data_IF_929055273231
#
_entry.id   IF_929055273231
#
_cell.length_a   1.000
_cell.length_b   1.000
_cell.length_c   1.000
_cell.angle_alpha   90.00
_cell.angle_beta   90.00
_cell.angle_gamma   90.00
#
_symmetry.space_group_name_H-M   'P 1'
#
loop_
_entity.id
_entity.type
_entity.pdbx_description
1 polymer ?
#
# COMPACT_ATOMS: atom_id res chain seq x y z
N UNK A 1 36.19 34.30 -15.40
CA UNK A 1 36.16 33.13 -15.45
C UNK A 1 35.94 32.71 -13.94
N UNK A 2 35.83 33.42 -12.92
CA UNK A 2 35.75 33.73 -11.59
C UNK A 2 33.74 32.84 -11.22
N UNK A 3 33.18 33.70 -11.51
CA UNK A 3 31.75 33.70 -11.35
C UNK A 3 30.67 31.93 -12.32
N UNK A 4 31.42 31.73 -13.00
CA UNK A 4 30.93 30.47 -13.37
C UNK A 4 30.85 29.38 -12.41
N UNK A 5 31.92 29.04 -11.60
CA UNK A 5 32.54 28.07 -10.35
C UNK A 5 31.60 28.33 -9.17
N UNK A 6 30.87 29.28 -8.88
CA UNK A 6 30.04 29.66 -7.62
C UNK A 6 28.33 29.37 -8.46
N UNK A 7 28.51 29.16 -9.67
CA UNK A 7 27.12 28.79 -10.18
C UNK A 7 27.12 27.27 -10.16
N UNK A 8 27.98 26.74 -10.47
CA UNK A 8 28.22 25.07 -10.49
C UNK A 8 28.54 24.68 -9.03
N UNK A 9 28.59 25.21 -8.42
CA UNK A 9 28.71 24.57 -7.00
C UNK A 9 27.39 24.96 -6.52
N UNK A 10 26.83 25.96 -5.93
CA UNK A 10 25.10 26.21 -5.86
C UNK A 10 24.02 25.02 -6.52
N UNK A 11 24.54 24.65 -8.13
CA UNK A 11 23.58 23.86 -8.12
C UNK A 11 24.18 22.51 -7.80
N UNK A 12 25.46 22.29 -7.80
CA UNK A 12 26.09 20.27 -6.63
C UNK A 12 25.33 20.47 -5.12
N UNK A 13 24.98 21.45 -4.80
CA UNK A 13 24.86 21.30 -3.31
C UNK A 13 22.78 21.08 -3.14
N UNK A 14 21.99 21.93 -4.31
CA UNK A 14 21.14 21.81 -4.10
C UNK A 14 20.67 19.92 -4.50
N UNK A 15 21.73 19.83 -5.39
CA UNK A 15 21.05 18.02 -5.88
C UNK A 15 21.49 16.84 -4.56
N UNK A 16 22.17 17.86 -3.76
CA UNK A 16 22.22 16.34 -2.53
C UNK A 16 20.87 16.33 -1.36
N UNK A 17 20.51 17.65 -1.55
CA UNK A 17 19.57 18.05 -0.58
C UNK A 17 17.87 17.59 -1.00
N UNK A 18 17.89 17.05 -2.05
CA UNK A 18 16.90 16.70 -3.16
C UNK A 18 16.37 15.12 -2.67
N UNK A 19 17.62 14.06 -1.50
CA UNK A 19 18.03 13.01 -1.91
C UNK A 19 17.35 12.25 -0.64
N UNK A 20 17.17 13.33 0.00
CA UNK A 20 16.25 12.88 1.53
C UNK A 20 14.76 13.39 1.57
N UNK A 21 14.19 12.86 0.67
CA UNK A 21 12.67 12.62 0.57
C UNK A 21 12.65 11.65 1.47
N UNK A 22 11.68 11.26 2.60
CA UNK A 22 11.43 10.64 3.34
C UNK A 22 10.53 9.10 2.42
N UNK A 23 11.13 8.34 2.25
CA UNK A 23 10.39 7.11 1.16
C UNK A 23 9.05 6.37 1.63
N UNK A 24 8.93 7.26 3.08
CA UNK A 24 7.64 6.10 3.72
C UNK A 24 7.62 6.84 5.22
N UNK A 25 6.63 6.51 6.12
CA UNK A 25 5.45 6.99 6.95
C UNK A 25 6.43 6.94 8.40
N UNK A 26 6.57 7.67 9.14
CA UNK A 26 7.03 7.74 10.10
C UNK A 26 6.66 7.40 11.78
N UNK A 27 5.40 7.69 11.68
CA UNK A 27 4.44 7.32 12.12
C UNK A 27 3.10 6.41 11.82
N UNK A 28 2.55 5.75 13.19
CA UNK A 28 1.49 4.93 12.74
C UNK A 28 0.54 5.68 11.91
N UNK A 29 0.14 6.98 12.55
CA UNK A 29 -1.08 7.78 11.73
C UNK A 29 -0.94 8.31 10.65
N UNK A 30 0.46 8.53 10.02
CA UNK A 30 0.98 9.08 9.09
C UNK A 30 0.47 7.77 7.86
N UNK A 31 1.25 6.52 8.14
CA UNK A 31 1.17 5.37 7.30
C UNK A 31 -0.32 5.23 7.00
N UNK A 32 -1.75 5.22 7.86
CA UNK A 32 -3.00 5.79 7.85
C UNK A 32 -3.53 6.45 6.76
N UNK A 33 -2.95 7.65 7.18
CA UNK A 33 -3.00 9.00 5.98
C UNK A 33 -2.35 8.81 4.77
N UNK A 34 -1.48 8.03 4.54
CA UNK A 34 -0.70 7.69 3.30
C UNK A 34 -1.90 6.50 2.66
N UNK A 35 -2.13 5.14 3.27
CA UNK A 35 -3.00 4.51 3.02
C UNK A 35 -4.04 4.75 2.75
N UNK A 36 -4.97 6.11 3.01
CA UNK A 36 -6.17 6.73 3.05
C UNK A 36 -5.97 7.37 1.60
N UNK A 37 -4.91 7.90 1.45
CA UNK A 37 -4.64 8.75 0.10
C UNK A 37 -4.11 8.05 -0.95
N UNK A 38 -3.71 6.76 -0.64
CA UNK A 38 -3.42 5.77 -2.09
C UNK A 38 -4.87 5.27 -2.22
N UNK A 39 -6.04 4.65 -1.21
CA UNK A 39 -7.38 4.26 -1.37
C UNK A 39 -8.09 5.84 -2.58
N UNK A 40 -8.05 6.82 -1.90
CA UNK A 40 -8.55 8.14 -2.39
C UNK A 40 -8.29 7.80 -4.02
N UNK A 41 -7.04 8.01 -4.34
CA UNK A 41 -6.31 8.64 -5.38
C UNK A 41 -6.22 7.31 -6.26
N UNK A 42 -6.69 6.18 -5.89
CA UNK A 42 -6.68 4.36 -6.86
C UNK A 42 -5.05 3.92 -7.22
N UNK A 43 -3.95 4.77 -6.39
CA UNK A 43 -2.67 4.50 -6.67
C UNK A 43 -2.12 3.44 -5.70
N UNK A 44 -2.46 2.09 -6.54
CA UNK A 44 -2.15 1.32 -6.22
C UNK A 44 -0.05 0.76 -6.27
N UNK A 45 0.45 1.79 -6.52
CA UNK A 45 1.80 1.92 -6.23
C UNK A 45 2.19 2.40 -4.62
N UNK A 46 1.36 3.42 -4.84
CA UNK A 46 1.08 3.92 -3.18
C UNK A 46 1.00 3.05 -2.07
N UNK A 47 0.17 2.33 -2.31
CA UNK A 47 -0.19 1.29 -1.56
C UNK A 47 0.36 0.25 -1.39
N UNK A 48 0.83 -0.44 -2.86
CA UNK A 48 1.94 -1.51 -2.51
C UNK A 48 3.09 -0.90 -1.59
N UNK A 49 3.86 -0.01 -1.98
CA UNK A 49 4.64 0.79 -0.46
C UNK A 49 4.45 0.77 0.71
N UNK A 50 3.04 1.20 0.87
CA UNK A 50 2.66 0.80 2.49
C UNK A 50 2.43 -0.63 3.03
N UNK A 51 2.90 -1.56 1.74
CA UNK A 51 2.62 -2.94 2.65
C UNK A 51 3.93 -3.57 3.66
N UNK A 52 3.82 -4.18 4.86
CA UNK A 52 4.61 -4.92 5.29
C UNK A 52 5.23 -6.07 4.22
N UNK A 53 6.29 -6.42 4.54
CA UNK A 53 6.83 -7.31 3.72
C UNK A 53 6.21 -9.11 4.01
N UNK A 54 5.91 -9.18 5.01
CA UNK A 54 4.43 -10.18 5.58
C UNK A 54 3.38 -9.84 4.72
N UNK A 55 2.73 -9.23 4.30
CA UNK A 55 1.77 -8.70 3.39
C UNK A 55 1.76 -8.70 2.23
N UNK A 56 3.25 -7.94 1.63
CA UNK A 56 3.60 -8.30 0.38
C UNK A 56 3.74 -9.73 0.03
N UNK A 57 4.52 -10.97 0.84
CA UNK A 57 4.84 -12.05 0.48
C UNK A 57 3.33 -13.09 0.57
N UNK A 58 1.97 -12.80 1.45
CA UNK A 58 1.04 -13.50 1.53
C UNK A 58 0.38 -12.98 0.17
N UNK A 59 0.10 -11.63 -0.45
CA UNK A 59 -0.64 -11.11 -1.72
C UNK A 59 0.39 -11.86 -2.80
N UNK A 60 1.50 -11.82 -2.76
CA UNK A 60 2.85 -12.59 -3.77
C UNK A 60 1.99 -14.12 -3.95
N UNK A 61 1.76 -14.81 -2.95
CA UNK A 61 1.77 -16.25 -2.35
C UNK A 61 0.12 -16.09 -3.17
N UNK A 62 -0.92 -15.46 -3.10
CA UNK A 62 -2.40 -15.43 -3.38
C UNK A 62 -2.19 -15.01 -4.29
N UNK A 63 -1.33 -14.43 -5.31
CA UNK A 63 -1.33 -13.91 -6.80
C UNK A 63 -0.72 -14.89 -7.57
N UNK A 64 0.28 -15.91 -6.66
CA UNK A 64 0.96 -17.19 -7.65
C UNK A 64 0.14 -17.93 -7.79
N UNK A 65 -0.69 -18.68 -6.68
CA UNK A 65 -2.02 -19.27 -6.87
C UNK A 65 -3.25 -19.45 -7.98
N UNK A 66 -3.39 -17.56 -8.51
CA UNK A 66 -4.05 -17.22 -9.23
C UNK A 66 -3.84 -17.51 -10.43
N UNK A 67 -2.31 -17.74 -10.81
CA UNK A 67 -1.88 -17.98 -11.93
C UNK A 67 -1.81 -19.66 -12.07
N UNK A 68 -1.81 -20.70 -11.14
CA UNK A 68 -2.10 -22.51 -11.03
C UNK A 68 -3.46 -22.90 -11.81
N UNK A 69 -4.60 -21.65 -11.54
CA UNK A 69 -5.86 -21.86 -11.65
C UNK A 69 -6.10 -22.73 -13.08
N UNK A 70 -6.87 -23.89 -13.13
CA UNK A 70 -7.39 -24.25 -13.98
C UNK A 70 -8.45 -23.41 -14.72
N UNK A 71 -8.42 -23.34 -16.20
CA UNK A 71 -9.05 -22.64 -17.36
C UNK A 71 -11.23 -22.21 -16.71
N UNK A 72 -11.41 -23.47 -16.16
CA UNK A 72 -12.69 -23.34 -15.43
C UNK A 72 -12.90 -22.61 -14.17
N UNK A 73 -11.41 -22.77 -12.96
CA UNK A 73 -11.35 -21.73 -12.06
C UNK A 73 -11.53 -20.24 -12.42
N UNK A 74 -10.37 -19.82 -13.66
CA UNK A 74 -10.47 -18.42 -14.36
C UNK A 74 -11.69 -18.15 -14.64
N UNK A 75 -12.67 -18.55 -15.28
CA UNK A 75 -13.68 -18.85 -16.12
C UNK A 75 -14.55 -17.84 -14.86
N UNK A 76 -14.50 -18.65 -13.59
CA UNK A 76 -15.55 -18.47 -12.67
C UNK A 76 -15.19 -17.09 -12.01
N UNK A 77 -13.99 -16.90 -11.78
CA UNK A 77 -13.24 -15.85 -10.82
C UNK A 77 -13.22 -14.56 -11.75
N UNK A 78 -12.91 -14.90 -13.41
CA UNK A 78 -13.11 -13.84 -14.45
C UNK A 78 -14.98 -13.31 -13.79
N UNK A 79 -15.81 -14.43 -14.23
CA UNK A 79 -16.87 -13.30 -13.81
C UNK A 79 -17.50 -12.63 -12.45
N UNK A 80 -17.10 -13.63 -11.55
CA UNK A 80 -16.95 -12.98 -10.10
C UNK A 80 -16.70 -11.25 -9.96
N UNK A 81 -15.47 -11.12 -10.15
CA UNK A 81 -14.44 -9.99 -9.99
C UNK A 81 -15.00 -9.30 -11.63
N UNK A 82 -15.15 -9.69 -12.77
CA UNK A 82 -15.21 -8.94 -13.55
C UNK A 82 -13.78 -8.54 -14.47
N UNK A 83 -13.30 -9.69 -14.15
CA UNK A 83 -11.92 -9.26 -14.75
C UNK A 83 -11.32 -10.26 -15.96
N UNK A 84 -10.70 -10.10 -17.19
CA UNK A 84 -10.23 -10.71 -18.33
C UNK A 84 -9.23 -11.55 -17.85
N UNK A 85 -9.60 -13.28 -18.05
CA UNK A 85 -9.00 -14.19 -17.74
C UNK A 85 -7.56 -14.31 -17.45
N UNK A 86 -7.16 -13.58 -18.88
CA UNK A 86 -5.46 -13.45 -19.39
C UNK A 86 -5.06 -12.32 -18.23
N UNK A 87 -6.05 -11.38 -17.89
CA UNK A 87 -5.43 -10.86 -16.76
C UNK A 87 -5.36 -11.59 -15.61
N UNK A 88 -5.87 -12.73 -14.94
CA UNK A 88 -5.94 -13.26 -13.63
C UNK A 88 -4.95 -14.46 -13.45
N UNK A 89 -4.22 -14.62 -14.80
CA UNK A 89 -3.40 -15.62 -15.21
C UNK A 89 -1.66 -14.54 -14.85
N UNK A 90 -1.95 -13.41 -15.03
CA UNK A 90 -0.65 -12.36 -14.82
C UNK A 90 -0.52 -11.60 -14.01
N UNK A 91 -1.28 -11.85 -12.68
CA UNK A 91 -1.94 -11.09 -11.50
C UNK A 91 -0.30 -10.48 -10.62
N UNK A 92 -0.10 -9.62 -10.64
CA UNK A 92 1.29 -8.75 -9.89
C UNK A 92 0.91 -8.39 -8.71
N UNK A 93 1.39 -8.39 -7.82
CA UNK A 93 1.02 -7.36 -6.35
C UNK A 93 0.06 -6.17 -6.60
N UNK A 94 0.65 -5.46 -7.68
CA UNK A 94 0.69 -4.20 -8.06
C UNK A 94 -0.85 -4.53 -8.80
N UNK A 95 -1.12 -5.18 -9.33
CA UNK A 95 -2.23 -4.91 -10.24
C UNK A 95 -3.58 -5.83 -9.11
N UNK A 96 -3.02 -7.24 -8.43
CA UNK A 96 -3.92 -7.44 -7.35
C UNK A 96 -4.86 -6.06 -6.32
N UNK A 97 -3.35 -4.82 -6.14
CA UNK A 97 -4.32 -3.92 -5.26
C UNK A 97 -5.10 -2.67 -6.39
N UNK A 98 -4.84 -2.87 -7.24
CA UNK A 98 -5.89 -2.10 -8.65
C UNK A 98 -6.73 -3.13 -8.31
N UNK A 99 -6.87 -4.34 -8.31
CA UNK A 99 -8.22 -4.47 -8.65
C UNK A 99 -9.16 -4.22 -7.06
N UNK A 100 -8.40 -4.54 -6.01
CA UNK A 100 -8.26 -4.37 -4.53
C UNK A 100 -9.37 -2.78 -4.39
N UNK A 101 -8.77 -1.84 -4.93
CA UNK A 101 -9.10 -0.06 -5.21
C UNK A 101 -9.93 -0.29 -6.07
N UNK A 102 -10.35 -0.71 -6.85
CA UNK A 102 -11.26 -0.78 -8.13
C UNK A 102 -12.59 -1.51 -7.58
N UNK A 103 -12.51 -1.63 -6.60
CA UNK A 103 -13.52 -2.74 -5.37
C UNK A 103 -14.29 -1.75 -5.01
N UNK A 104 -15.81 -1.67 -4.66
CA UNK A 104 -16.18 -0.46 -4.29
C UNK A 104 -15.85 -0.37 -2.66
N UNK A 105 -15.46 0.86 -2.26
CA UNK A 105 -15.25 1.09 -0.90
C UNK A 105 -15.69 0.77 0.13
N UNK A 106 -16.95 0.41 0.05
CA UNK A 106 -18.00 -0.22 1.21
C UNK A 106 -18.10 -1.39 1.37
N UNK A 107 -17.63 -2.34 -0.08
CA UNK A 107 -16.98 -3.83 0.41
C UNK A 107 -15.94 -4.26 0.22
N UNK A 108 -14.84 -3.30 0.24
CA UNK A 108 -13.49 -3.90 0.99
C UNK A 108 -13.55 -3.42 2.36
N UNK A 109 -12.50 -4.44 3.01
CA UNK A 109 -12.18 -3.97 4.61
C UNK A 109 -11.60 -2.38 4.37
N UNK A 110 -11.14 -2.64 3.65
CA UNK A 110 -9.70 -1.43 4.14
C UNK A 110 -9.98 -0.27 3.77
N UNK A 111 -10.80 -0.64 2.36
CA UNK A 111 -11.82 0.66 2.02
C UNK A 111 -12.91 1.84 2.69
N UNK A 112 -13.36 0.36 3.63
CA UNK A 112 -14.47 0.87 4.62
C UNK A 112 -13.81 1.82 5.56
N UNK A 113 -12.42 0.99 5.88
CA UNK A 113 -11.59 1.57 7.29
C UNK A 113 -10.82 2.79 7.13
N UNK A 114 -10.65 2.90 5.80
CA UNK A 114 -9.51 4.15 5.60
C UNK A 114 -10.51 5.41 5.14
N UNK A 115 -12.14 5.18 5.48
CA UNK A 115 -12.80 6.33 5.06
C UNK A 115 -13.73 6.73 6.68
N UNK A 116 -12.94 6.20 7.69
CA UNK A 116 -13.81 6.52 8.76
C UNK A 116 -12.86 7.19 9.60
N UNK A 117 -13.10 7.90 10.59
CA UNK A 117 -12.09 8.87 11.43
C UNK A 117 -11.50 7.76 12.74
N UNK A 118 -9.94 8.40 12.87
CA UNK A 118 -8.99 7.41 13.74
C UNK A 118 -9.70 7.45 15.49
N UNK A 119 -10.25 6.96 16.22
CA UNK A 119 -10.71 6.96 17.41
C UNK A 119 -9.86 6.70 18.40
N UNK A 120 -8.69 5.25 18.08
CA UNK A 120 -7.57 5.22 18.73
C UNK A 120 -6.76 4.48 18.17
N UNK A 121 -5.83 4.69 18.90
CA UNK A 121 -4.16 4.07 18.17
C UNK A 121 -3.18 3.50 19.16
N UNK A 122 -3.39 2.20 19.57
CA UNK A 122 -2.40 1.45 20.61
C UNK A 122 -0.83 1.39 19.83
N UNK A 123 -0.43 1.55 20.50
CA UNK A 123 0.99 0.93 20.02
C UNK A 123 2.02 0.41 21.05
N UNK A 124 2.91 -0.41 20.38
CA UNK A 124 3.55 -1.62 21.76
C UNK A 124 4.71 -2.07 20.45
N UNK A 125 5.45 -1.10 21.05
CA UNK A 125 7.31 -1.48 20.45
C UNK A 125 6.92 -1.17 18.83
N UNK A 126 7.43 -1.88 18.21
CA UNK A 126 6.93 -2.72 16.78
C UNK A 126 5.31 -2.83 16.11
N UNK A 127 4.91 -2.44 16.87
CA UNK A 127 3.14 -2.97 16.75
C UNK A 127 2.69 -1.70 17.01
N UNK A 128 1.53 -1.34 15.65
CA UNK A 128 0.25 -0.37 16.08
C UNK A 128 -0.93 -0.57 15.81
N UNK A 129 -1.97 -1.14 16.38
CA UNK A 129 -3.23 -0.81 16.12
C UNK A 129 -4.12 0.08 15.72
N UNK A 130 -4.75 0.79 14.35
CA UNK A 130 -5.62 2.19 14.61
C UNK A 130 -6.90 1.55 14.53
N UNK A 131 -7.71 2.10 15.83
CA UNK A 131 -9.35 1.98 15.46
C UNK A 131 -9.42 2.76 14.99
N UNK A 132 -10.73 2.84 13.97
CA UNK A 132 -11.28 3.71 13.57
C UNK A 132 -13.20 3.72 13.72
N UNK A 133 -13.93 4.97 13.72
CA UNK A 133 -15.54 5.32 14.45
C UNK A 133 -16.40 3.63 14.15
N UNK A 134 -16.21 3.22 13.05
CA UNK A 134 -17.05 1.67 12.76
C UNK A 134 -16.50 0.54 14.01
N UNK A 135 -15.36 0.78 14.98
CA UNK A 135 -14.60 -0.17 15.36
C UNK A 135 -13.85 -1.11 14.41
N UNK A 136 -13.80 -0.89 13.36
CA UNK A 136 -12.66 -1.80 12.55
C UNK A 136 -11.26 -1.40 13.10
N UNK A 137 -10.39 -2.37 13.13
CA UNK A 137 -9.17 -2.03 13.37
C UNK A 137 -8.19 -2.60 12.32
N UNK A 138 -7.30 -1.48 12.04
CA UNK A 138 -5.93 -2.04 11.07
C UNK A 138 -4.70 -2.19 11.63
N UNK A 139 -4.03 -3.02 11.57
CA UNK A 139 -2.66 -3.30 11.98
C UNK A 139 -1.62 -2.37 11.24
N UNK A 140 -0.72 -2.38 12.32
CA UNK A 140 0.41 -1.90 10.85
C UNK A 140 1.43 -2.23 11.95
N UNK A 141 2.98 -2.46 11.37
CA UNK A 141 3.87 -2.96 11.89
C UNK A 141 5.36 -1.90 11.44
N UNK A 142 6.48 -1.65 12.48
CA UNK A 142 7.43 -0.88 11.83
C UNK A 142 8.32 -1.33 11.32
N UNK A 143 8.58 -1.57 10.31
CA UNK A 143 9.99 -2.30 9.51
C UNK A 143 10.78 -0.91 9.03
N UNK A 144 12.19 -0.97 9.47
CA UNK A 144 13.40 -0.37 9.69
C UNK A 144 12.26 1.27 10.42
N UNK A 145 12.90 2.72 9.87
CA UNK A 145 12.15 3.75 10.58
C UNK A 145 10.67 3.93 9.94
N UNK A 146 10.29 2.79 9.17
CA UNK A 146 9.10 2.99 8.28
C UNK A 146 7.68 2.45 9.15
N UNK A 147 6.58 2.94 8.93
CA UNK A 147 5.03 2.05 9.29
C UNK A 147 4.93 1.46 8.08
N UNK A 148 4.80 0.19 8.27
CA UNK A 148 3.89 -0.50 7.26
C UNK A 148 2.56 -0.75 7.55
N UNK A 149 1.12 -1.07 6.81
CA UNK A 149 0.25 -2.05 6.92
C UNK A 149 0.66 -3.57 7.10
N UNK A 150 -0.18 -4.06 7.87
CA UNK A 150 -0.19 -5.50 8.26
C UNK A 150 -1.46 -6.05 8.03
N UNK A 151 -1.51 -7.18 6.93
CA UNK A 151 -2.69 -7.69 6.14
C UNK A 151 -2.00 -9.41 6.62
N UNK A 152 -1.52 -9.64 7.54
CA UNK A 152 -1.68 -10.95 7.53
C UNK A 152 -2.63 -11.74 8.43
N UNK A 153 -3.28 -10.63 9.37
CA UNK A 153 -4.79 -11.42 10.10
C UNK A 153 -5.77 -10.91 9.68
N UNK A 154 -5.82 -10.35 8.42
CA UNK A 154 -6.78 -9.84 7.34
C UNK A 154 -7.29 -10.79 6.68
#
# INVERSE_FOLDING_TARGET
MRLLKGVIFFSLLMMIVASCAPQGSLTPRSAFYDLRAAFQQSDAAAFERLLSQASYRKIRHITALFSRLNDRQHESLSALYKIPQERLQKLSVREYLKILLAMDRGRDVIGAAVSQRIVGINREGNRAVIRVENGMELAFVKEGPYWKIDLTEL
#
